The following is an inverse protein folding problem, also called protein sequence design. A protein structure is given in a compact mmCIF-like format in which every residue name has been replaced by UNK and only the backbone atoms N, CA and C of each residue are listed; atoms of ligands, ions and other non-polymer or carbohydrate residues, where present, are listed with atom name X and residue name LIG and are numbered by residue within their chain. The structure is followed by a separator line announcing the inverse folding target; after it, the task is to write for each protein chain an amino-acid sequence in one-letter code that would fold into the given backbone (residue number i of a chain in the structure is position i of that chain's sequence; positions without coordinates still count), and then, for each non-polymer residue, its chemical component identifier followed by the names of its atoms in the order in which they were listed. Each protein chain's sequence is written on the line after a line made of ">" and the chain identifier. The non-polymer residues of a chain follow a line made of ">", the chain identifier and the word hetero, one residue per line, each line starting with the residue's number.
data_IF_457871952746
#
_entry.id   IF_457871952746
#
_cell.length_a   1.000
_cell.length_b   1.000
_cell.length_c   1.000
_cell.angle_alpha   90.00
_cell.angle_beta   90.00
_cell.angle_gamma   90.00
#
_symmetry.space_group_name_H-M   'P 1'
#
loop_
_entity.id
_entity.type
_entity.pdbx_description
1 polymer ?
#
# COMPACT_ATOMS: atom_id res chain seq x y z
N UNK A 1 -57.10 -32.84 -16.67
CA UNK A 1 -56.72 -31.92 -17.43
C UNK A 1 -55.49 -30.34 -16.84
N UNK A 2 -54.78 -31.30 -15.80
CA UNK A 2 -54.26 -29.78 -15.66
C UNK A 2 -52.49 -29.77 -15.38
N UNK A 3 -51.92 -31.35 -16.08
CA UNK A 3 -50.87 -31.41 -16.12
C UNK A 3 -50.01 -30.49 -16.84
N UNK A 4 -49.86 -29.63 -17.82
CA UNK A 4 -49.34 -28.71 -18.62
C UNK A 4 -48.74 -27.58 -17.50
N UNK A 5 -49.24 -26.85 -16.56
CA UNK A 5 -48.57 -26.07 -15.89
C UNK A 5 -47.59 -26.63 -14.83
N UNK A 6 -47.62 -27.86 -14.64
CA UNK A 6 -46.39 -27.75 -13.93
C UNK A 6 -45.32 -28.28 -14.16
N UNK A 7 -45.41 -28.94 -15.93
CA UNK A 7 -44.10 -29.07 -16.81
C UNK A 7 -43.24 -27.79 -17.27
N UNK A 8 -44.35 -26.54 -17.19
CA UNK A 8 -43.39 -25.51 -17.97
C UNK A 8 -43.26 -24.74 -16.71
N UNK A 9 -43.40 -25.20 -15.43
CA UNK A 9 -43.29 -24.39 -14.30
C UNK A 9 -41.68 -24.75 -14.21
N UNK A 10 -41.78 -26.20 -14.21
CA UNK A 10 -40.25 -27.00 -13.89
C UNK A 10 -39.25 -26.96 -14.82
N UNK A 11 -39.68 -26.96 -16.12
CA UNK A 11 -38.36 -26.48 -17.24
C UNK A 11 -38.18 -25.32 -17.09
N UNK A 12 -39.02 -24.50 -16.67
CA UNK A 12 -38.35 -22.61 -16.29
C UNK A 12 -36.97 -23.25 -14.78
N UNK A 13 -37.72 -23.66 -14.09
CA UNK A 13 -36.96 -23.80 -12.58
C UNK A 13 -35.58 -24.42 -13.28
N UNK A 14 -35.70 -26.13 -13.83
CA UNK A 14 -34.36 -26.50 -14.77
C UNK A 14 -33.67 -25.31 -15.73
N UNK A 15 -34.09 -24.45 -16.18
CA UNK A 15 -33.84 -24.03 -17.18
C UNK A 15 -32.19 -22.61 -16.10
N UNK A 16 -33.32 -22.17 -15.63
CA UNK A 16 -32.65 -20.84 -14.43
C UNK A 16 -31.83 -21.87 -13.99
N UNK A 17 -31.64 -22.59 -12.97
CA UNK A 17 -30.71 -23.80 -12.77
C UNK A 17 -29.38 -23.79 -13.70
N UNK A 18 -29.68 -24.45 -14.69
CA UNK A 18 -28.57 -24.32 -15.69
C UNK A 18 -27.64 -22.98 -16.28
N UNK A 19 -28.01 -22.28 -15.65
CA UNK A 19 -27.74 -21.03 -16.07
C UNK A 19 -27.26 -20.12 -15.02
N UNK A 20 -27.67 -20.81 -13.62
CA UNK A 20 -26.99 -20.73 -12.44
C UNK A 20 -25.75 -21.21 -12.19
N UNK A 21 -25.24 -22.87 -12.58
CA UNK A 21 -24.37 -23.58 -13.17
C UNK A 21 -23.41 -23.61 -14.36
N UNK A 22 -23.96 -22.77 -15.19
CA UNK A 22 -22.78 -21.86 -16.10
C UNK A 22 -22.27 -20.54 -15.50
N UNK A 23 -21.81 -20.17 -14.04
CA UNK A 23 -21.38 -19.01 -13.62
C UNK A 23 -20.11 -19.16 -13.08
N UNK A 24 -19.37 -20.42 -13.99
CA UNK A 24 -18.05 -20.18 -13.32
C UNK A 24 -16.88 -20.14 -14.24
N UNK A 25 -16.47 -19.37 -15.02
CA UNK A 25 -15.12 -19.10 -15.62
C UNK A 25 -15.11 -17.60 -15.09
N UNK A 26 -14.62 -17.32 -14.26
CA UNK A 26 -13.43 -16.30 -13.85
C UNK A 26 -12.28 -17.07 -14.27
N UNK A 27 -11.60 -16.47 -15.67
CA UNK A 27 -10.34 -16.59 -15.76
C UNK A 27 -9.64 -15.34 -14.92
N UNK A 28 -9.04 -16.09 -13.86
CA UNK A 28 -8.05 -14.87 -13.62
C UNK A 28 -6.75 -14.40 -14.37
N UNK A 29 -7.50 -13.13 -15.14
CA UNK A 29 -6.15 -13.01 -16.68
C UNK A 29 -5.22 -12.34 -15.33
N UNK A 30 -4.23 -12.95 -14.99
CA UNK A 30 -2.62 -12.49 -14.33
C UNK A 30 -2.31 -12.21 -15.70
N UNK A 31 -2.36 -10.64 -16.00
CA UNK A 31 -1.72 -10.27 -16.78
C UNK A 31 -0.29 -10.05 -16.21
N UNK A 32 0.28 -10.92 -16.47
CA UNK A 32 2.00 -11.18 -15.93
C UNK A 32 2.40 -9.78 -16.65
N UNK A 33 1.98 -8.52 -15.78
CA UNK A 33 3.04 -7.28 -16.62
C UNK A 33 4.56 -7.47 -16.45
N UNK A 34 5.06 -7.99 -17.71
CA UNK A 34 6.42 -7.81 -17.92
C UNK A 34 7.25 -7.29 -16.86
N UNK A 35 7.98 -7.68 -15.57
CA UNK A 35 9.13 -6.69 -15.27
C UNK A 35 9.68 -5.73 -15.68
N UNK A 36 9.41 -5.47 -17.14
CA UNK A 36 10.23 -4.43 -18.02
C UNK A 36 9.05 -3.64 -18.44
N UNK A 37 7.52 -3.69 -18.64
CA UNK A 37 7.60 -2.21 -18.78
C UNK A 37 7.97 -1.40 -18.07
N UNK A 38 7.97 -0.35 -18.98
CA UNK A 38 8.18 0.96 -18.68
C UNK A 38 7.00 1.29 -18.03
N UNK A 39 6.63 1.47 -16.09
CA UNK A 39 6.14 2.26 -15.58
C UNK A 39 5.75 3.67 -16.00
N UNK A 40 4.42 3.61 -16.45
CA UNK A 40 4.11 5.22 -17.07
C UNK A 40 4.60 6.35 -16.36
N UNK A 41 5.78 6.51 -16.00
CA UNK A 41 5.92 7.71 -15.22
C UNK A 41 6.02 9.52 -15.69
N UNK A 42 4.88 9.10 -16.97
CA UNK A 42 4.54 10.49 -16.96
C UNK A 42 3.57 11.44 -16.07
N UNK A 43 3.17 10.84 -15.46
CA UNK A 43 2.29 11.42 -14.29
C UNK A 43 3.17 11.61 -12.79
N UNK A 44 3.86 10.71 -12.52
CA UNK A 44 5.39 11.05 -11.45
C UNK A 44 6.41 10.82 -12.01
N UNK A 45 6.62 11.96 -12.53
CA UNK A 45 8.57 11.60 -12.81
C UNK A 45 9.28 11.38 -11.57
N UNK A 46 10.37 10.12 -11.93
CA UNK A 46 11.18 10.35 -11.16
C UNK A 46 12.06 11.76 -10.76
N UNK A 47 12.47 12.18 -9.84
CA UNK A 47 13.55 12.74 -9.48
C UNK A 47 15.06 11.85 -9.59
N UNK A 48 16.04 12.97 -9.70
CA UNK A 48 17.49 12.24 -9.94
C UNK A 48 17.83 11.71 -8.46
N UNK A 49 17.58 13.19 -8.44
CA UNK A 49 18.35 13.04 -6.23
C UNK A 49 17.47 12.80 -5.17
N UNK A 50 17.54 12.39 -4.58
CA UNK A 50 16.22 12.44 -3.28
C UNK A 50 16.42 13.18 -2.92
N UNK A 51 17.38 14.58 -2.22
CA UNK A 51 17.18 15.91 -2.02
C UNK A 51 15.85 16.39 -2.88
N UNK A 52 15.78 16.19 -4.19
CA UNK A 52 15.09 17.37 -4.61
C UNK A 52 13.57 16.54 -4.88
N UNK A 53 13.26 16.07 -3.95
CA UNK A 53 11.70 15.35 -3.27
C UNK A 53 11.16 16.42 -2.17
N UNK A 54 12.26 17.32 -1.25
CA UNK A 54 12.02 18.60 -0.33
C UNK A 54 11.40 18.25 0.52
N UNK A 55 11.30 16.94 1.50
CA UNK A 55 10.69 16.46 1.94
C UNK A 55 10.96 16.85 3.69
N UNK A 56 12.60 17.66 3.74
CA UNK A 56 13.25 18.41 4.92
C UNK A 56 13.41 19.35 5.07
N UNK A 57 13.40 20.10 6.04
CA UNK A 57 13.71 21.21 6.18
C UNK A 57 15.42 21.61 6.39
N UNK A 58 15.40 22.84 5.61
CA UNK A 58 16.88 23.21 5.93
C UNK A 58 17.53 23.69 7.15
N UNK A 59 18.74 23.39 7.46
CA UNK A 59 19.43 22.64 6.91
C UNK A 59 19.41 20.74 7.07
N UNK A 60 19.48 20.12 5.71
CA UNK A 60 19.08 18.68 6.08
C UNK A 60 19.62 17.89 6.53
N UNK A 61 20.81 18.23 7.52
CA UNK A 61 21.56 17.47 8.28
C UNK A 61 20.61 17.96 9.35
N UNK A 62 19.49 18.46 9.70
CA UNK A 62 18.61 18.06 11.03
C UNK A 62 17.49 17.12 10.90
N UNK A 63 16.91 16.86 9.98
CA UNK A 63 16.58 16.14 9.07
C UNK A 63 15.03 16.36 9.87
N UNK A 64 14.58 17.53 10.32
CA UNK A 64 13.33 17.62 10.64
C UNK A 64 11.99 17.67 9.07
N UNK A 65 10.89 16.63 9.35
CA UNK A 65 10.49 17.01 8.41
C UNK A 65 9.59 18.10 8.43
N UNK A 66 9.37 18.28 6.77
CA UNK A 66 7.69 19.26 6.65
C UNK A 66 6.56 18.75 7.11
N UNK A 67 5.84 20.09 7.10
CA UNK A 67 4.29 19.67 7.64
C UNK A 67 3.70 18.10 7.22
N UNK A 68 3.54 18.44 5.56
CA UNK A 68 2.84 16.90 5.15
C UNK A 68 3.68 15.61 5.57
N UNK A 69 4.65 15.67 5.61
CA UNK A 69 5.54 14.14 5.81
C UNK A 69 5.20 14.10 7.45
N UNK A 70 4.56 13.02 7.45
CA UNK A 70 4.48 11.93 8.85
C UNK A 70 5.32 10.85 9.10
N UNK A 71 5.68 10.96 10.21
CA UNK A 71 6.66 10.32 10.68
C UNK A 71 6.09 8.81 11.19
N UNK A 72 6.55 7.75 11.08
CA UNK A 72 5.71 6.48 11.91
C UNK A 72 6.79 5.22 12.01
N UNK A 73 5.69 4.68 12.81
CA UNK A 73 6.67 3.51 13.60
C UNK A 73 5.96 1.98 13.10
N UNK A 74 6.96 0.96 13.43
CA UNK A 74 6.54 -0.41 12.95
C UNK A 74 5.97 -1.54 14.40
N UNK A 75 4.95 -1.97 14.72
CA UNK A 75 4.59 -2.79 15.87
C UNK A 75 5.57 -4.01 15.79
N UNK A 76 5.96 -4.46 14.86
CA UNK A 76 7.32 -5.25 14.65
C UNK A 76 8.51 -4.94 13.68
N UNK A 77 9.21 -4.48 14.32
CA UNK A 77 10.67 -3.66 13.88
C UNK A 77 11.27 -5.38 13.58
N UNK A 78 11.71 -5.36 12.09
CA UNK A 78 13.05 -6.15 12.23
C UNK A 78 14.80 -5.55 12.44
N UNK A 79 15.23 -6.97 12.97
CA UNK A 79 16.69 -6.28 13.28
C UNK A 79 17.43 -5.97 11.83
N UNK A 80 18.35 -5.10 12.59
CA UNK A 80 19.03 -4.11 11.52
C UNK A 80 20.60 -3.96 12.00
N UNK A 81 20.91 -5.05 12.18
CA UNK A 81 22.84 -4.64 12.74
C UNK A 81 22.93 -3.41 13.47
N UNK A 82 22.36 -2.99 14.66
CA UNK A 82 22.17 -1.99 15.48
C UNK A 82 21.82 -0.57 15.05
N UNK A 83 21.38 -0.26 13.84
CA UNK A 83 20.89 0.37 13.14
C UNK A 83 19.75 0.99 13.50
N UNK A 84 19.29 2.37 13.94
CA UNK A 84 18.41 2.74 14.29
C UNK A 84 17.40 3.21 12.98
N UNK A 85 16.05 3.53 12.68
CA UNK A 85 15.38 3.81 11.48
C UNK A 85 14.41 5.03 12.16
N UNK A 86 14.65 5.59 11.16
CA UNK A 86 13.36 7.03 11.12
C UNK A 86 13.06 6.54 9.72
N UNK A 87 11.69 6.43 9.84
CA UNK A 87 10.63 6.03 8.73
C UNK A 87 9.37 7.32 8.55
N UNK A 88 9.42 7.91 7.50
CA UNK A 88 8.03 8.68 6.99
C UNK A 88 7.44 8.39 6.06
N UNK A 89 5.73 9.28 6.20
CA UNK A 89 5.26 8.76 4.71
C UNK A 89 4.96 10.44 4.10
N UNK A 90 5.19 10.57 2.65
CA UNK A 90 4.19 12.11 2.46
C UNK A 90 3.42 11.15 1.47
N UNK A 91 2.06 12.11 1.60
CA UNK A 91 0.53 11.94 1.15
C UNK A 91 0.45 13.19 0.21
N UNK A 92 -0.01 13.08 -1.10
CA UNK A 92 -0.22 14.62 -1.72
C UNK A 92 -0.92 15.22 -1.31
N UNK A 93 -1.21 16.54 -1.40
CA UNK A 93 -2.39 17.30 -0.62
C UNK A 93 -3.82 16.98 -1.25
N UNK A 94 -4.40 16.58 -0.39
CA UNK A 94 -6.22 16.57 -0.31
C UNK A 94 -6.24 14.69 -0.09
N UNK A 95 -5.37 14.05 0.05
CA UNK A 95 -5.28 12.58 0.29
C UNK A 95 -5.02 11.78 1.28
N UNK A 96 -5.92 10.80 1.28
CA UNK A 96 -5.35 10.07 2.59
C UNK A 96 -5.24 8.25 2.01
N UNK A 97 -4.75 7.52 2.73
CA UNK A 97 -4.59 6.26 2.82
C UNK A 97 -5.49 5.38 3.08
N UNK A 98 -5.92 4.82 2.86
CA UNK A 98 -7.26 3.58 3.25
C UNK A 98 -6.34 2.69 3.87
N UNK A 99 -6.97 2.23 5.34
CA UNK A 99 -6.76 0.88 5.92
C UNK A 99 -7.19 -0.31 5.32
N UNK A 100 -6.87 -1.67 5.64
CA UNK A 100 -7.21 -2.77 5.33
C UNK A 100 -6.66 -3.86 6.30
N UNK A 101 -7.83 -4.59 7.27
CA UNK A 101 -7.42 -5.84 8.14
C UNK A 101 -6.46 -6.36 8.27
N UNK A 102 -6.06 -6.93 7.03
CA UNK A 102 -5.16 -7.92 6.48
C UNK A 102 -4.13 -7.73 5.80
N UNK A 103 -3.91 -6.84 5.00
CA UNK A 103 -3.15 -5.70 3.79
C UNK A 103 -2.77 -4.80 4.12
N UNK A 104 -1.88 -4.62 3.17
CA UNK A 104 -0.99 -2.93 3.74
C UNK A 104 -2.13 -1.90 3.45
N UNK A 105 -1.57 -0.87 3.78
CA UNK A 105 -2.26 0.35 2.95
C UNK A 105 -2.16 0.81 1.70
N UNK A 106 -3.67 1.14 1.07
CA UNK A 106 -3.38 1.86 0.05
C UNK A 106 -3.25 2.83 -0.37
N UNK A 107 -1.87 3.19 -0.54
CA UNK A 107 -1.45 4.70 -1.09
C UNK A 107 -2.14 5.46 -2.25
N UNK A 108 -2.17 6.76 -2.23
CA UNK A 108 -2.72 7.63 -3.37
C UNK A 108 -1.11 7.81 -4.28
N UNK A 109 -1.46 7.65 -5.71
CA UNK A 109 -0.69 8.04 -6.49
C UNK A 109 0.25 8.85 -6.06
N UNK A 110 1.15 9.15 -6.77
CA UNK A 110 2.09 10.27 -5.69
C UNK A 110 2.79 10.19 -4.00
N UNK A 111 2.45 9.14 -3.36
CA UNK A 111 2.41 8.78 -2.23
C UNK A 111 4.24 9.03 -2.09
N UNK A 112 4.92 8.75 -1.15
CA UNK A 112 6.24 8.55 -1.21
C UNK A 112 6.32 7.88 0.57
N UNK A 113 7.12 6.93 0.78
CA UNK A 113 7.74 6.06 1.80
C UNK A 113 8.83 6.40 1.65
N UNK A 114 9.41 6.96 3.23
CA UNK A 114 11.12 6.95 3.16
C UNK A 114 11.68 6.62 4.40
N UNK A 115 12.55 5.98 4.36
CA UNK A 115 13.52 5.17 6.06
C UNK A 115 14.64 5.73 5.67
N UNK A 116 15.40 5.94 6.47
CA UNK A 116 16.77 5.94 6.37
C UNK A 116 17.32 5.86 8.04
N UNK A 117 19.20 5.32 8.08
CA UNK A 117 19.52 4.59 9.25
C UNK A 117 20.29 5.35 9.81
N UNK A 118 20.58 5.39 11.25
CA UNK A 118 21.30 6.15 11.71
C UNK A 118 21.43 5.04 12.86
N UNK A 119 23.69 5.73 13.58
CA UNK A 119 23.80 5.39 14.26
C UNK A 119 23.84 6.60 15.60
N UNK A 120 23.22 6.38 16.56
CA UNK A 120 23.36 7.58 17.78
C UNK A 120 24.95 7.34 17.90
N UNK A 121 25.31 8.73 18.69
CA UNK A 121 26.38 8.81 19.06
C UNK A 121 26.38 8.47 20.88
N UNK A 122 25.47 8.35 20.90
CA UNK A 122 25.41 7.24 22.40
C UNK A 122 24.64 6.32 21.92
N UNK A 123 24.60 5.03 22.44
CA UNK A 123 23.16 4.23 22.28
C UNK A 123 23.23 3.96 23.56
N UNK A 124 23.38 4.32 24.23
CA UNK A 124 22.77 4.05 26.00
C UNK A 124 21.65 4.95 26.35
N UNK A 125 21.78 6.08 25.66
CA UNK A 125 20.78 7.46 25.76
C UNK A 125 19.80 6.92 24.46
N UNK A 126 19.80 6.78 23.53
CA UNK A 126 18.49 6.21 22.86
C UNK A 126 17.89 5.21 22.73
N UNK A 127 18.14 4.34 23.23
CA UNK A 127 17.20 3.49 23.37
C UNK A 127 15.89 3.18 24.86
N UNK A 128 16.31 4.52 25.57
CA UNK A 128 15.85 5.12 26.61
C UNK A 128 13.98 5.77 26.02
N UNK A 129 14.49 6.20 24.43
CA UNK A 129 13.49 6.92 23.79
C UNK A 129 12.47 6.27 23.17
N UNK A 130 12.68 5.06 22.84
CA UNK A 130 12.16 3.75 22.32
C UNK A 130 11.34 3.16 23.38
N UNK A 131 11.92 2.71 24.59
CA UNK A 131 10.82 2.27 25.29
C UNK A 131 10.13 2.70 26.20
N UNK A 132 9.62 4.11 25.78
CA UNK A 132 8.40 4.73 26.73
C UNK A 132 6.98 5.02 25.53
N UNK A 133 7.24 3.68 24.65
CA UNK A 133 5.86 3.99 23.95
C UNK A 133 5.22 2.20 24.48
#
# INVERSE_FOLDING_TARGET
>A
MTTSKYNLSLTLYILVCLCIFTKCKEEINIQVTDANKPEDTSTYPYKQKLSDYDMFLSPLASMQPKEAVIAYDLNSSLFTDYAFKKRYIYLPPESSMEYHPTDAFDFPNGSLIFKYFYFPSNFAKSEKVIQNY
#
